data_IF_820460551681
#
_entry.id   IF_820460551681
#
_cell.length_a   1.000
_cell.length_b   1.000
_cell.length_c   1.000
_cell.angle_alpha   90.00
_cell.angle_beta   90.00
_cell.angle_gamma   90.00
#
_symmetry.space_group_name_H-M   'P 1'
#
loop_
_entity.id
_entity.type
_entity.pdbx_description
1 polymer ?
#
# COMPACT_ATOMS: atom_id res chain seq x y z
N UNK A 1 -62.88 37.53 1.43
CA UNK A 1 -61.39 37.06 1.54
C UNK A 1 -61.08 36.00 1.60
N UNK A 2 -60.28 35.65 0.71
CA UNK A 2 -59.46 34.57 0.40
C UNK A 2 -59.04 33.76 1.35
N UNK A 3 -58.73 32.58 2.53
CA UNK A 3 -57.69 32.38 3.24
C UNK A 3 -57.04 31.91 2.39
N UNK A 4 -55.84 31.80 2.56
CA UNK A 4 -54.46 31.04 1.62
C UNK A 4 -54.27 29.91 2.53
N UNK A 5 -54.27 28.81 2.08
CA UNK A 5 -53.39 27.84 2.46
C UNK A 5 -52.05 27.45 2.40
N UNK A 6 -51.69 27.31 3.83
CA UNK A 6 -49.70 26.85 4.18
C UNK A 6 -49.65 26.16 3.80
N UNK A 7 -49.34 25.97 2.73
CA UNK A 7 -48.35 24.11 2.32
C UNK A 7 -46.85 24.41 3.38
N UNK A 8 -47.23 22.92 4.13
CA UNK A 8 -45.81 23.23 4.65
C UNK A 8 -44.67 22.29 3.95
N UNK A 9 -43.45 22.68 3.57
CA UNK A 9 -42.56 22.07 2.57
C UNK A 9 -41.86 21.18 3.80
N UNK A 10 -41.75 20.40 3.50
CA UNK A 10 -41.17 19.34 4.10
C UNK A 10 -39.84 18.73 2.92
N UNK A 11 -38.70 19.36 3.57
CA UNK A 11 -37.91 19.43 3.20
C UNK A 11 -36.89 17.98 3.79
N UNK A 12 -37.31 16.59 2.67
CA UNK A 12 -36.52 15.59 3.05
C UNK A 12 -34.89 15.85 2.70
N UNK A 13 -34.03 16.35 3.70
CA UNK A 13 -33.01 15.68 3.70
C UNK A 13 -32.78 14.78 3.17
N UNK A 14 -32.13 14.35 2.12
CA UNK A 14 -31.46 13.08 1.61
C UNK A 14 -29.88 12.94 2.07
N UNK A 15 -29.80 12.62 3.54
CA UNK A 15 -28.54 12.22 3.75
C UNK A 15 -27.97 11.13 3.21
N UNK A 16 -27.42 10.95 1.60
CA UNK A 16 -26.70 10.09 0.52
C UNK A 16 -25.57 10.15 1.27
N UNK A 17 -25.51 9.17 3.06
CA UNK A 17 -24.13 8.38 3.49
C UNK A 17 -23.70 7.43 2.16
N UNK A 18 -22.82 7.85 1.51
CA UNK A 18 -21.71 7.19 0.34
C UNK A 18 -20.89 7.34 1.43
N UNK A 19 -21.07 6.13 2.15
CA UNK A 19 -20.10 5.23 2.35
C UNK A 19 -19.18 4.79 1.30
N UNK A 20 -18.62 5.59 1.10
CA UNK A 20 -17.15 4.80 0.19
C UNK A 20 -16.79 3.66 1.00
N UNK A 21 -17.89 2.29 1.06
CA UNK A 21 -16.77 1.14 1.49
C UNK A 21 -16.50 1.18 0.09
N UNK A 22 -15.11 1.72 -0.11
CA UNK A 22 -14.49 1.69 -1.74
C UNK A 22 -13.98 0.24 -1.50
N UNK A 23 -14.76 -0.02 -2.43
CA UNK A 23 -14.94 -1.56 -3.40
C UNK A 23 -13.82 -1.61 -3.87
N UNK A 24 -12.69 -2.37 -3.11
CA UNK A 24 -10.88 -2.08 -3.26
C UNK A 24 -11.39 -2.67 -5.26
N UNK A 25 -11.09 -2.04 -5.75
CA UNK A 25 -10.66 -2.94 -7.22
C UNK A 25 -9.45 -3.70 -7.07
N UNK A 26 -9.63 -5.14 -6.81
CA UNK A 26 -9.14 -6.32 -6.93
C UNK A 26 -8.74 -6.21 -8.46
N UNK A 27 -8.01 -5.56 -9.33
CA UNK A 27 -7.40 -6.35 -9.95
C UNK A 27 -7.13 -7.55 -10.16
N UNK A 28 -7.83 -8.61 -10.68
CA UNK A 28 -7.30 -10.07 -10.77
C UNK A 28 -5.68 -9.66 -10.76
N UNK A 29 -5.07 -9.57 -10.08
CA UNK A 29 -3.75 -9.35 -9.84
C UNK A 29 -3.43 -10.83 -9.56
N UNK A 30 -2.58 -11.47 -9.77
CA UNK A 30 -1.95 -12.87 -9.54
C UNK A 30 -1.56 -13.08 -8.32
N UNK A 31 -1.92 -13.86 -7.38
CA UNK A 31 -1.40 -13.83 -5.92
C UNK A 31 -0.39 -14.07 -6.16
N UNK A 32 0.75 -13.22 -5.31
CA UNK A 32 1.76 -13.27 -5.48
C UNK A 32 2.85 -12.12 -6.16
N UNK A 33 2.07 -11.18 -6.82
CA UNK A 33 2.65 -10.27 -7.12
C UNK A 33 3.29 -9.37 -6.59
N UNK A 34 4.55 -8.71 -6.82
CA UNK A 34 5.14 -7.58 -6.36
C UNK A 34 4.95 -6.33 -7.79
N UNK A 35 4.29 -5.21 -7.85
CA UNK A 35 3.97 -4.40 -8.41
C UNK A 35 4.63 -2.98 -8.53
N UNK A 36 5.62 -2.66 -9.40
CA UNK A 36 6.28 -1.36 -9.14
C UNK A 36 5.06 -0.23 -9.49
N UNK A 37 5.48 -0.08 -8.79
CA UNK A 37 4.77 1.95 -8.98
C UNK A 37 5.50 2.66 -9.67
N UNK A 38 4.85 3.50 -10.36
CA UNK A 38 5.49 4.99 -10.28
C UNK A 38 5.69 5.83 -9.23
N UNK A 39 6.30 6.73 -9.14
CA UNK A 39 6.06 7.77 -7.94
C UNK A 39 4.82 8.65 -7.18
N UNK A 40 4.24 8.86 -8.24
CA UNK A 40 3.01 9.27 -8.44
C UNK A 40 1.39 8.78 -8.09
N UNK A 41 1.65 7.16 -8.48
CA UNK A 41 0.71 5.98 -8.34
C UNK A 41 1.30 5.98 -6.95
N UNK A 42 2.17 5.78 -6.49
CA UNK A 42 2.55 5.38 -5.11
C UNK A 42 1.91 6.16 -4.08
N UNK A 43 2.68 7.65 -4.30
CA UNK A 43 1.36 9.10 -3.64
C UNK A 43 0.07 8.46 -3.61
N UNK A 44 -0.57 8.17 -4.99
CA UNK A 44 -1.70 8.12 -5.12
C UNK A 44 -2.85 7.34 -4.15
N UNK A 45 -1.98 6.17 -4.21
CA UNK A 45 -2.21 4.41 -3.39
C UNK A 45 -2.25 5.17 -2.04
N UNK A 46 -0.77 5.28 -1.34
CA UNK A 46 -0.88 6.31 -0.21
C UNK A 46 -1.94 7.48 0.73
N UNK A 47 -2.03 8.19 -0.37
CA UNK A 47 -3.57 9.11 -0.49
C UNK A 47 -4.62 8.23 -0.16
N UNK A 48 -4.61 7.11 -0.92
CA UNK A 48 -6.57 6.51 -1.01
C UNK A 48 -6.09 5.47 -0.17
N UNK A 49 -5.86 5.70 1.37
CA UNK A 49 -6.38 4.49 2.18
C UNK A 49 -5.04 3.41 2.14
N UNK A 50 -3.88 3.87 1.41
CA UNK A 50 -2.97 2.61 0.64
C UNK A 50 -2.37 1.36 1.99
N UNK A 51 -3.10 0.39 1.83
CA UNK A 51 -3.04 -0.64 2.72
C UNK A 51 -2.71 -1.81 1.93
N UNK A 52 -1.72 -2.56 2.68
CA UNK A 52 -0.95 -3.82 2.07
C UNK A 52 0.60 -3.90 1.92
N UNK A 53 1.37 -4.66 1.02
CA UNK A 53 2.77 -4.44 1.59
C UNK A 53 3.41 -3.51 0.54
N UNK A 54 4.72 -2.94 0.80
CA UNK A 54 5.20 -1.63 0.04
C UNK A 54 6.74 -1.83 0.37
N UNK A 55 7.62 -2.28 -0.75
CA UNK A 55 8.78 -2.35 -0.93
C UNK A 55 9.24 -0.92 -1.32
N UNK A 56 10.12 -0.74 -0.51
CA UNK A 56 11.06 0.67 -0.98
C UNK A 56 12.49 0.40 -1.34
N UNK A 57 12.72 0.37 -2.98
CA UNK A 57 14.16 0.29 -3.54
C UNK A 57 15.36 1.61 -3.22
N UNK A 58 16.15 1.59 -2.59
CA UNK A 58 17.10 2.47 -3.04
C UNK A 58 18.16 2.38 -3.31
N UNK A 59 19.22 0.82 -3.24
CA UNK A 59 19.67 0.78 -4.04
C UNK A 59 19.92 0.20 -5.34
N UNK A 60 19.99 0.54 -6.69
CA UNK A 60 20.00 0.10 -7.75
C UNK A 60 20.77 -1.34 -8.19
N UNK A 61 21.38 -1.55 -7.65
CA UNK A 61 22.97 -3.08 -7.51
C UNK A 61 21.80 -3.93 -7.07
N UNK A 62 21.10 -3.89 -5.74
CA UNK A 62 20.30 -4.81 -5.03
C UNK A 62 19.01 -5.49 -5.22
N UNK A 63 18.78 -3.98 -5.83
CA UNK A 63 16.51 -4.23 -6.09
C UNK A 63 16.23 -5.46 -6.95
N UNK A 64 17.25 -5.66 -7.77
CA UNK A 64 16.52 -7.30 -8.47
C UNK A 64 16.26 -8.31 -7.63
N UNK A 65 17.70 -8.41 -6.78
CA UNK A 65 17.75 -9.63 -5.79
C UNK A 65 16.83 -9.33 -4.59
N UNK A 66 16.48 -7.99 -4.35
CA UNK A 66 15.27 -8.38 -2.99
C UNK A 66 14.00 -8.00 -3.90
N UNK A 67 13.79 -7.72 -5.12
CA UNK A 67 12.70 -7.94 -5.60
C UNK A 67 11.92 -9.55 -5.69
N UNK A 68 13.14 -10.58 -6.03
CA UNK A 68 13.31 -11.38 -6.08
C UNK A 68 12.48 -12.29 -5.15
N UNK A 69 13.49 -12.02 -4.09
CA UNK A 69 13.02 -12.64 -2.83
C UNK A 69 11.98 -12.44 -1.82
N UNK A 70 11.77 -10.93 -1.78
CA UNK A 70 10.21 -9.91 -1.44
C UNK A 70 9.01 -11.05 -2.55
N UNK A 71 9.35 -10.96 -3.96
CA UNK A 71 7.91 -11.78 -4.32
C UNK A 71 7.78 -13.02 -4.61
N UNK A 72 9.08 -14.13 -4.18
CA UNK A 72 8.86 -15.32 -3.30
C UNK A 72 8.12 -15.08 -1.62
N UNK A 73 8.41 -14.61 -0.93
CA UNK A 73 7.51 -14.24 0.14
C UNK A 73 5.83 -14.24 0.03
N UNK A 74 5.77 -13.16 -0.55
CA UNK A 74 4.42 -12.73 -1.00
C UNK A 74 3.80 -13.91 -1.62
N UNK A 75 4.34 -14.50 -2.90
CA UNK A 75 3.72 -15.63 -3.41
C UNK A 75 3.51 -17.06 -2.40
N UNK A 76 4.41 -17.37 -1.69
CA UNK A 76 4.16 -18.06 -0.16
C UNK A 76 3.02 -18.02 0.83
N UNK A 77 2.62 -16.71 0.66
CA UNK A 77 1.68 -16.43 1.76
C UNK A 77 0.57 -16.07 0.81
N UNK A 78 0.14 -16.34 -0.28
CA UNK A 78 -0.69 -15.62 -0.95
C UNK A 78 -1.62 -14.24 -1.14
N UNK A 79 -0.39 -13.20 -1.18
CA UNK A 79 -0.52 -11.65 -0.85
C UNK A 79 0.26 -11.10 -1.90
N UNK A 80 -0.22 -9.97 -2.51
CA UNK A 80 0.38 -8.85 -3.33
C UNK A 80 1.16 -7.71 -2.45
N UNK A 81 2.09 -7.30 -3.05
CA UNK A 81 2.84 -5.96 -2.33
C UNK A 81 3.23 -5.07 -3.70
N UNK A 82 3.05 -4.01 -3.79
CA UNK A 82 3.95 -2.37 -4.15
C UNK A 82 4.97 -2.41 -4.08
N UNK A 83 5.79 -1.94 -4.95
CA UNK A 83 7.40 -1.49 -5.44
C UNK A 83 7.28 0.20 -5.15
N UNK A 84 8.03 1.13 -4.74
CA UNK A 84 8.25 2.61 -5.45
C UNK A 84 10.68 1.97 -5.47
N UNK A 85 10.74 2.32 -6.90
CA UNK A 85 12.23 2.68 -6.71
C UNK A 85 12.52 3.99 -6.93
N UNK A 86 13.41 4.38 -6.05
CA UNK A 86 13.95 5.89 -5.89
C UNK A 86 15.36 6.25 -7.06
N UNK A 87 15.24 4.70 -8.11
CA UNK A 87 15.77 4.94 -9.31
C UNK A 87 14.89 4.92 -10.61
N UNK A 88 14.05 5.23 -10.19
CA UNK A 88 12.68 5.26 -11.08
C UNK A 88 12.55 5.99 -12.66
N UNK A 89 12.21 6.73 -13.48
CA UNK A 89 13.13 7.46 -14.22
C UNK A 89 11.74 8.61 -13.98
N UNK A 90 10.97 8.42 -12.86
CA UNK A 90 9.64 9.85 -12.96
C UNK A 90 10.19 10.16 -11.31
N UNK A 91 11.15 9.73 -10.62
CA UNK A 91 11.71 10.04 -9.00
C UNK A 91 12.53 11.62 -9.20
N UNK A 92 11.78 11.72 -8.48
CA UNK A 92 12.27 13.55 -8.73
C UNK A 92 13.74 13.06 -7.13
N UNK A 93 14.58 13.40 -7.96
CA UNK A 93 15.49 13.47 -6.67
C UNK A 93 16.10 14.54 -5.41
N UNK A 94 15.44 15.54 -5.74
CA UNK A 94 15.26 16.15 -4.58
C UNK A 94 13.88 15.93 -3.74
N UNK A 95 13.20 15.09 -3.88
CA UNK A 95 12.20 14.12 -3.22
C UNK A 95 12.52 13.15 -2.29
N UNK A 96 11.77 13.49 -0.94
CA UNK A 96 12.19 12.21 -0.40
C UNK A 96 11.57 11.24 -0.68
N UNK A 97 11.13 9.71 0.02
CA UNK A 97 10.12 8.88 0.41
C UNK A 97 8.82 9.29 0.76
N UNK A 98 8.80 10.16 1.43
CA UNK A 98 7.85 11.06 2.33
C UNK A 98 7.00 11.81 1.48
N UNK A 99 7.67 12.52 0.52
CA UNK A 99 6.46 13.30 -0.47
C UNK A 99 5.50 11.97 -1.29
N UNK A 100 6.00 11.36 -1.49
CA UNK A 100 5.31 10.31 -2.05
C UNK A 100 4.38 9.32 -0.76
N UNK A 101 4.35 9.21 0.21
CA UNK A 101 3.53 8.99 1.23
C UNK A 101 4.10 8.15 1.72
N UNK A 102 5.51 7.89 1.51
CA UNK A 102 6.13 6.50 2.39
C UNK A 102 6.90 7.08 3.69
N UNK A 103 6.80 6.59 5.21
CA UNK A 103 7.24 6.41 6.24
C UNK A 103 8.15 5.58 6.41
N UNK A 104 8.52 4.84 5.79
CA UNK A 104 9.60 3.56 5.74
C UNK A 104 10.97 4.28 5.41
N UNK A 105 12.05 3.41 5.89
CA UNK A 105 13.03 3.56 5.54
C UNK A 105 13.49 2.96 3.58
N UNK A 106 14.73 3.29 3.64
CA UNK A 106 15.14 2.41 2.10
C UNK A 106 15.22 1.39 2.62
N UNK A 107 15.50 0.34 1.29
CA UNK A 107 15.70 -0.97 1.42
C UNK A 107 14.75 -1.94 2.43
N UNK A 108 13.71 -1.77 2.62
CA UNK A 108 13.06 -2.17 3.54
C UNK A 108 11.66 -2.54 2.64
N UNK A 109 10.93 -3.93 2.93
CA UNK A 109 9.26 -4.23 2.79
C UNK A 109 8.84 -4.03 4.19
N UNK A 110 7.80 -2.84 3.99
CA UNK A 110 6.72 -2.46 4.86
C UNK A 110 5.26 -3.36 4.62
N UNK A 111 4.54 -2.96 5.84
CA UNK A 111 2.70 -3.43 5.87
C UNK A 111 2.72 -1.91 6.17
N UNK A 112 1.38 -1.21 5.64
CA UNK A 112 0.87 -0.40 5.99
C UNK A 112 -0.95 -0.60 5.78
N UNK A 113 -1.66 -0.18 6.68
CA UNK A 113 -2.86 -0.17 6.82
C UNK A 113 -3.69 1.37 6.94
N UNK A 114 -4.38 1.87 6.22
CA UNK A 114 -4.82 3.22 5.96
C UNK A 114 -4.00 4.18 5.44
N UNK A 115 -3.06 4.02 4.59
CA UNK A 115 -1.82 5.08 4.69
C UNK A 115 -1.11 4.94 5.77
N UNK A 116 -1.07 4.51 6.49
CA UNK A 116 -0.12 4.07 7.98
C UNK A 116 0.80 3.27 8.28
N UNK A 117 2.12 3.34 8.58
CA UNK A 117 3.37 2.55 8.56
C UNK A 117 2.64 1.48 10.27
N UNK A 118 2.33 0.19 9.93
CA UNK A 118 2.32 -0.73 10.58
C UNK A 118 3.86 -1.23 11.48
N UNK A 119 4.65 -2.23 10.22
CA UNK A 119 5.77 -2.44 10.39
C UNK A 119 6.63 -2.66 9.51
N UNK A 120 7.69 -2.62 9.36
CA UNK A 120 8.94 -2.72 8.28
C UNK A 120 9.67 -3.99 8.71
N UNK A 121 10.38 -4.64 7.52
CA UNK A 121 11.84 -5.29 7.87
C UNK A 121 12.85 -4.49 6.94
N UNK A 122 14.21 -4.46 7.54
CA UNK A 122 15.38 -4.21 6.78
C UNK A 122 15.62 -5.01 5.49
N UNK A 123 16.18 -4.97 4.39
CA UNK A 123 16.04 -6.22 3.57
C UNK A 123 18.14 -5.92 3.93
N UNK A 124 18.61 -4.84 3.50
CA UNK A 124 19.85 -4.98 4.00
C UNK A 124 20.89 -5.56 5.20
N UNK A 125 19.95 -5.98 6.29
CA UNK A 125 20.44 -5.96 7.52
C UNK A 125 20.56 -7.47 7.62
N UNK A 126 20.63 -8.51 6.32
CA UNK A 126 19.96 -9.89 6.77
C UNK A 126 21.05 -10.45 5.50
N UNK A 127 21.57 -11.55 5.28
CA UNK A 127 22.79 -12.36 4.20
C UNK A 127 21.40 -13.00 3.39
N UNK A 128 21.23 -12.78 2.27
CA UNK A 128 20.46 -13.51 1.42
C UNK A 128 19.90 -15.21 1.89
N UNK A 129 20.66 -16.26 2.46
CA UNK A 129 19.61 -17.12 3.01
C UNK A 129 18.68 -16.80 4.27
N UNK A 130 19.53 -15.98 5.03
CA UNK A 130 18.35 -15.52 6.70
C UNK A 130 17.58 -14.54 5.84
N UNK A 131 17.34 -13.56 4.83
CA UNK A 131 16.34 -12.54 4.60
C UNK A 131 15.20 -13.52 3.80
N UNK A 132 15.48 -14.14 3.55
CA UNK A 132 14.55 -14.99 2.59
C UNK A 132 13.40 -15.58 3.57
N UNK A 133 13.95 -16.17 4.74
CA UNK A 133 13.14 -16.90 5.79
C UNK A 133 12.18 -15.86 6.92
N UNK A 134 13.40 -14.88 7.01
CA UNK A 134 12.46 -13.34 7.73
C UNK A 134 11.77 -12.78 6.94
N UNK A 135 11.97 -12.66 5.92
CA UNK A 135 10.64 -12.02 4.88
C UNK A 135 9.20 -12.86 4.73
N UNK A 136 9.34 -14.05 4.59
CA UNK A 136 8.65 -15.14 4.59
C UNK A 136 7.47 -14.95 6.01
N UNK A 137 8.49 -14.68 7.44
CA UNK A 137 7.69 -14.88 8.81
C UNK A 137 7.53 -13.37 8.98
N UNK A 138 7.91 -12.27 8.50
CA UNK A 138 7.52 -11.23 8.36
C UNK A 138 5.97 -11.04 7.70
N UNK A 139 5.76 -11.42 6.38
CA UNK A 139 4.62 -11.85 5.34
C UNK A 139 3.86 -12.75 6.31
N UNK A 140 3.93 -13.45 6.50
CA UNK A 140 3.25 -13.90 7.26
C UNK A 140 2.11 -13.81 8.44
N UNK A 141 3.09 -12.94 9.79
CA UNK A 141 2.83 -12.42 10.18
C UNK A 141 1.47 -11.01 10.61
N UNK A 142 2.13 -10.47 9.46
CA UNK A 142 1.14 -8.82 8.84
C UNK A 142 0.07 -9.67 8.28
N UNK A 143 0.02 -10.86 7.27
CA UNK A 143 -1.04 -11.28 7.36
C UNK A 143 -1.91 -12.23 8.41
N UNK A 144 -1.69 -12.73 8.94
CA UNK A 144 -2.75 -13.33 10.16
C UNK A 144 -2.90 -11.99 11.30
N UNK A 145 -2.10 -10.83 11.49
CA UNK A 145 -2.56 -9.91 11.97
C UNK A 145 -3.29 -8.54 11.12
N UNK A 146 -3.47 -8.43 10.18
CA UNK A 146 -4.14 -7.70 9.58
C UNK A 146 -4.75 -7.68 8.58
N UNK A 147 -4.55 -8.75 7.89
CA UNK A 147 -5.37 -9.30 6.83
C UNK A 147 -6.61 -10.22 6.79
N UNK A 148 -6.24 -11.73 6.94
CA UNK A 148 -6.79 -12.45 7.98
C UNK A 148 -7.62 -12.71 9.47
N UNK A 149 -7.73 -11.46 9.54
CA UNK A 149 -8.88 -10.97 10.91
C UNK A 149 -10.10 -11.26 10.87
#
# INVERSE_FOLDING_TARGET
MTRKSKIIAVIVALVAILGIGSTLVFSNSKKGELEELSPQEMKKFMSQDGTGFVMYSFRKEDRVDYMNQVQRALKNNDVNGKELDSNHPNYDGKKSQSDYGLKQTGETLAYYEKGKLKKQIALDKYKPSELEKELDVFVRNMKEMYIDK
#
